data_IF_358978414583
#
_entry.id   IF_358978414583
#
_cell.length_a   1.000
_cell.length_b   1.000
_cell.length_c   1.000
_cell.angle_alpha   90.00
_cell.angle_beta   90.00
_cell.angle_gamma   90.00
#
_symmetry.space_group_name_H-M   'P 1'
#
loop_
_entity.id
_entity.type
_entity.pdbx_description
1 polymer ?
#
# COMPACT_ATOMS: atom_id res chain seq x y z
N UNK A 1 -2.05 -5.07 15.89
CA UNK A 1 -1.55 -6.26 16.11
C UNK A 1 -1.60 -6.85 15.02
N UNK A 2 -0.67 -7.64 14.60
CA UNK A 2 -0.17 -8.58 13.33
C UNK A 2 -0.17 -9.74 13.59
N UNK A 3 -0.44 -11.02 13.14
CA UNK A 3 -1.07 -12.21 13.26
C UNK A 3 -0.14 -12.79 12.01
N UNK A 4 0.69 -13.86 12.18
CA UNK A 4 1.56 -15.05 11.41
C UNK A 4 0.09 -16.18 11.48
N UNK A 5 -0.28 -16.78 9.97
CA UNK A 5 -0.67 -17.57 9.57
C UNK A 5 0.08 -19.16 10.39
N UNK A 6 -0.86 -19.94 10.15
CA UNK A 6 -0.59 -21.51 11.04
C UNK A 6 0.71 -21.60 9.99
N UNK A 7 1.68 -23.03 10.69
CA UNK A 7 2.50 -23.76 10.14
C UNK A 7 1.74 -24.91 8.62
N UNK A 8 2.15 -24.04 7.30
CA UNK A 8 1.12 -24.77 6.14
C UNK A 8 0.46 -23.77 5.29
N UNK A 9 -0.11 -22.65 5.69
CA UNK A 9 -0.96 -21.50 5.20
C UNK A 9 0.17 -20.55 4.43
N UNK A 10 -0.34 -20.17 3.51
CA UNK A 10 0.16 -18.98 2.06
C UNK A 10 0.64 -17.99 3.20
N UNK A 11 2.13 -17.40 3.72
CA UNK A 11 2.15 -16.35 4.28
C UNK A 11 1.14 -15.23 4.33
N UNK A 12 0.58 -14.55 5.35
CA UNK A 12 -0.22 -13.44 5.14
C UNK A 12 0.09 -12.58 5.92
N UNK A 13 -0.23 -11.24 5.96
CA UNK A 13 -0.01 -9.78 6.71
C UNK A 13 -1.72 -9.59 7.06
N UNK A 14 -1.82 -9.75 8.23
CA UNK A 14 -3.21 -9.61 8.86
C UNK A 14 -3.28 -8.21 9.65
N UNK A 15 -4.08 -7.13 9.12
CA UNK A 15 -4.32 -5.64 9.37
C UNK A 15 -5.29 -5.35 9.86
N UNK A 16 -5.62 -5.78 11.56
CA UNK A 16 -6.82 -5.06 11.98
C UNK A 16 -6.84 -3.38 12.41
N UNK A 17 -7.87 -2.88 12.04
CA UNK A 17 -7.93 -1.40 12.47
C UNK A 17 -9.53 -1.37 12.52
N UNK A 18 -9.59 0.09 13.34
CA UNK A 18 -10.69 0.73 13.70
C UNK A 18 -11.04 1.83 12.62
N UNK A 19 -12.71 0.84 12.70
CA UNK A 19 -13.10 1.95 11.55
C UNK A 19 -13.11 4.04 12.20
N UNK A 20 -13.06 4.63 11.05
CA UNK A 20 -12.70 5.82 11.09
C UNK A 20 -11.87 6.54 11.30
N UNK A 21 -10.68 5.52 11.50
CA UNK A 21 -8.78 6.05 11.81
C UNK A 21 -8.27 6.17 10.49
N UNK A 22 -7.38 6.98 10.60
CA UNK A 22 -6.32 7.23 9.19
C UNK A 22 -5.51 6.07 8.81
N UNK A 23 -5.26 5.32 9.91
CA UNK A 23 -4.63 4.01 9.55
C UNK A 23 -5.70 3.12 9.20
N UNK A 24 -6.90 3.29 8.92
CA UNK A 24 -8.07 2.24 8.29
C UNK A 24 -8.19 2.93 6.74
N UNK A 25 -8.61 4.78 6.53
CA UNK A 25 -8.34 4.69 5.42
C UNK A 25 -7.05 4.53 4.43
N UNK A 26 -6.12 4.70 4.95
CA UNK A 26 -4.72 4.54 4.00
C UNK A 26 -4.61 3.72 3.03
N UNK A 27 -4.87 2.47 3.74
CA UNK A 27 -4.71 1.01 2.56
C UNK A 27 -5.67 1.18 1.75
N UNK A 28 -7.00 1.61 2.03
CA UNK A 28 -8.12 1.79 0.71
C UNK A 28 -7.88 2.51 -0.33
N UNK A 29 -7.00 3.93 0.53
CA UNK A 29 -7.18 5.01 -0.79
C UNK A 29 -5.96 4.45 -1.37
N UNK A 30 -4.67 4.01 -1.26
CA UNK A 30 -4.09 3.74 -1.54
C UNK A 30 -4.36 3.18 -2.51
N UNK A 31 -5.10 1.86 -2.55
CA UNK A 31 -5.38 0.71 -3.46
C UNK A 31 -6.27 1.26 -4.50
N UNK A 32 -7.17 2.36 -4.38
CA UNK A 32 -7.89 2.41 -4.69
C UNK A 32 -7.21 3.73 -6.13
N UNK A 33 -6.33 4.62 -6.05
CA UNK A 33 -5.45 5.48 -6.14
C UNK A 33 -5.00 5.06 -7.17
N UNK A 34 -4.03 3.47 -7.02
CA UNK A 34 -2.96 2.84 -7.51
C UNK A 34 -4.01 2.06 -8.71
N UNK A 35 -5.38 1.54 -8.61
CA UNK A 35 -6.40 1.16 -9.44
C UNK A 35 -6.77 2.37 -10.47
N UNK A 36 -7.11 3.65 -10.00
CA UNK A 36 -6.97 4.70 -10.80
C UNK A 36 -6.11 5.14 -11.78
N UNK A 37 -4.82 4.95 -11.33
CA UNK A 37 -3.44 5.57 -11.97
C UNK A 37 -2.72 4.28 -12.39
N UNK A 38 -2.51 3.66 -13.13
CA UNK A 38 -1.92 2.77 -13.96
C UNK A 38 -0.88 2.63 -14.26
N UNK A 39 -0.33 3.78 -14.53
CA UNK A 39 1.00 4.51 -15.23
C UNK A 39 1.71 4.41 -13.24
N UNK A 40 1.27 4.71 -12.68
CA UNK A 40 1.81 4.97 -11.15
C UNK A 40 1.96 3.52 -10.56
N UNK A 41 1.15 2.57 -10.82
CA UNK A 41 0.94 1.40 -10.21
C UNK A 41 2.39 0.73 -10.77
N UNK A 42 2.62 0.96 -12.47
CA UNK A 42 3.31 0.56 -12.77
C UNK A 42 4.99 0.68 -11.97
N UNK A 43 5.54 2.27 -12.20
CA UNK A 43 6.46 2.85 -11.55
C UNK A 43 6.53 1.83 -10.15
N UNK A 44 5.67 1.95 -9.36
CA UNK A 44 6.06 1.30 -8.24
C UNK A 44 5.80 -0.04 -7.95
N UNK A 45 5.54 -1.02 -9.16
CA UNK A 45 5.84 -2.07 -9.14
C UNK A 45 7.11 -2.82 -9.78
N UNK A 46 7.63 -1.62 -10.59
CA UNK A 46 9.23 -1.45 -11.18
C UNK A 46 10.16 -1.20 -9.94
N UNK A 47 9.62 -0.61 -9.41
CA UNK A 47 10.56 0.47 -8.10
C UNK A 47 11.00 -1.31 -7.06
N UNK A 48 9.48 -1.55 -6.85
CA UNK A 48 10.01 -2.56 -5.87
C UNK A 48 10.34 -4.36 -6.85
N UNK A 49 10.38 -4.44 -8.05
CA UNK A 49 11.57 -5.15 -8.35
C UNK A 49 13.28 -4.88 -8.67
N UNK A 50 13.13 -3.82 -8.89
CA UNK A 50 14.65 -3.18 -8.51
C UNK A 50 14.72 -3.47 -7.45
N UNK A 51 14.19 -3.16 -5.93
CA UNK A 51 14.60 -2.97 -5.07
C UNK A 51 14.83 -4.22 -4.42
N UNK A 52 13.94 -5.60 -4.71
CA UNK A 52 14.03 -6.70 -4.81
C UNK A 52 15.65 -7.60 -5.16
N UNK A 53 15.60 -7.04 -6.34
CA UNK A 53 17.15 -7.75 -7.05
C UNK A 53 18.48 -7.19 -6.70
N UNK A 54 18.28 -5.84 -6.23
CA UNK A 54 19.83 -4.99 -6.02
C UNK A 54 20.21 -4.75 -4.22
N UNK A 55 18.93 -5.13 -3.71
CA UNK A 55 19.06 -4.75 -1.88
C UNK A 55 19.58 -5.99 -1.13
N UNK A 56 21.08 -5.91 -1.29
CA UNK A 56 21.59 -7.15 -0.50
C UNK A 56 21.40 -7.22 0.91
N UNK A 57 20.83 -6.34 1.41
CA UNK A 57 19.71 -6.82 2.53
C UNK A 57 18.21 -6.31 2.89
N UNK A 58 17.55 -7.39 2.81
CA UNK A 58 16.32 -7.53 2.77
C UNK A 58 15.55 -6.29 4.13
N UNK A 59 16.46 -6.21 4.96
CA UNK A 59 15.68 -5.69 6.13
C UNK A 59 15.98 -4.32 5.82
N UNK A 60 16.83 -3.27 4.98
CA UNK A 60 16.77 -1.98 4.54
C UNK A 60 15.75 -1.86 3.09
N UNK A 61 14.91 -3.15 2.95
CA UNK A 61 14.21 -2.99 1.76
C UNK A 61 12.80 -1.74 2.15
N UNK A 62 12.22 -1.85 3.53
CA UNK A 62 11.11 -0.84 3.74
C UNK A 62 12.06 1.07 3.70
N UNK A 63 13.10 0.65 4.56
CA UNK A 63 14.23 2.10 4.16
C UNK A 63 14.09 3.05 3.22
N UNK A 64 14.24 1.95 2.08
CA UNK A 64 14.11 2.48 0.80
C UNK A 64 13.03 2.37 -0.17
N UNK A 65 11.44 1.96 0.51
CA UNK A 65 10.14 1.59 -0.28
C UNK A 65 9.27 2.88 0.60
N UNK A 66 9.87 2.61 1.67
CA UNK A 66 8.37 3.78 2.41
C UNK A 66 8.36 5.19 1.52
N UNK A 67 9.64 6.42 1.63
CA UNK A 67 9.54 7.88 0.61
C UNK A 67 8.98 7.38 -0.89
N UNK A 68 8.99 6.07 -1.09
CA UNK A 68 8.43 6.77 -2.38
C UNK A 68 6.79 6.35 -2.11
N UNK A 69 6.32 5.30 -1.11
CA UNK A 69 5.16 5.28 -0.76
C UNK A 69 4.41 6.17 -0.27
N UNK A 70 5.08 7.25 0.64
CA UNK A 70 4.68 8.55 1.00
C UNK A 70 4.39 9.48 -0.22
N UNK A 71 5.39 9.59 -1.28
CA UNK A 71 5.08 10.17 -2.60
C UNK A 71 3.60 10.03 -3.37
N UNK A 72 3.82 8.59 -3.24
CA UNK A 72 2.21 8.03 -3.92
C UNK A 72 1.14 8.52 -3.02
N UNK A 73 1.43 8.31 -1.62
CA UNK A 73 0.02 8.57 -0.80
C UNK A 73 -0.30 10.03 -0.93
N UNK A 74 0.71 10.60 -0.98
CA UNK A 74 0.64 12.35 -0.88
C UNK A 74 -0.43 12.85 -2.06
N UNK A 75 -0.13 12.22 -3.64
CA UNK A 75 -0.67 12.41 -4.62
C UNK A 75 -2.02 11.48 -4.55
N UNK A 76 -2.35 10.64 -3.85
CA UNK A 76 -3.25 10.00 -3.78
C UNK A 76 -4.51 10.91 -2.25
N UNK A 77 -3.76 11.67 -1.73
CA UNK A 77 -4.81 12.35 -1.04
C UNK A 77 -5.15 13.81 -2.03
N UNK A 78 -4.61 14.49 -2.63
CA UNK A 78 -4.92 14.56 -3.57
C UNK A 78 -5.94 14.59 -4.48
N UNK A 79 -5.64 13.42 -4.99
CA UNK A 79 -7.30 12.92 -6.01
C UNK A 79 -7.97 12.91 -5.38
N UNK A 80 -8.21 12.04 -4.08
CA UNK A 80 -9.03 12.20 -2.86
C UNK A 80 -10.54 13.34 -2.54
N UNK A 81 -9.70 14.23 -2.66
CA UNK A 81 -9.95 15.67 -2.74
C UNK A 81 -10.78 16.09 -4.01
N UNK A 82 -9.88 15.36 -4.82
CA UNK A 82 -10.52 16.16 -6.10
C UNK A 82 -11.67 15.25 -6.84
N UNK A 83 -11.93 14.06 -6.22
CA UNK A 83 -12.71 13.23 -6.72
C UNK A 83 -13.99 13.13 -5.60
N UNK A 84 -13.72 13.80 -4.68
CA UNK A 84 -14.80 13.74 -3.51
C UNK A 84 -14.50 12.05 -2.85
N UNK A 85 -13.38 11.29 -3.31
CA UNK A 85 -13.80 9.97 -3.51
C UNK A 85 -13.78 9.59 -1.33
N UNK A 86 -14.16 8.60 -0.94
CA UNK A 86 -15.01 8.08 0.03
C UNK A 86 -14.49 6.29 0.05
N UNK A 87 -14.34 6.01 0.86
CA UNK A 87 -14.54 4.37 1.37
C UNK A 87 -15.21 3.63 0.80
N UNK A 88 -14.85 2.62 -0.45
CA UNK A 88 -16.56 1.98 -1.06
C UNK A 88 -16.99 0.66 -0.19
N UNK A 89 -17.73 0.28 -0.92
CA UNK A 89 -18.13 -1.55 -0.35
C UNK A 89 -16.93 -1.89 -0.36
N UNK A 90 -17.02 -3.33 0.16
CA UNK A 90 -15.92 -4.39 0.29
C UNK A 90 -15.52 -4.49 -1.39
N UNK A 91 -14.63 -5.05 -1.27
CA UNK A 91 -14.57 -5.67 -2.98
C UNK A 91 -15.19 -7.21 -3.01
N UNK A 92 -15.80 -7.60 -1.62
CA UNK A 92 -16.56 -9.40 -1.51
C UNK A 92 -17.47 -8.66 -0.73
#
# INVERSE_FOLDING_TARGET
MYFHPPANQRRTHTHVRVPGRANQRYPLLFRDYLRAHPQTAEAYARLKRVLAEHLADPFMYPDVKDPAVDLIYLAAEKWAEQTNWQPGESDY
#
